data_IF_926816559965
#
_entry.id   IF_926816559965
#
_cell.length_a   1.000
_cell.length_b   1.000
_cell.length_c   1.000
_cell.angle_alpha   90.00
_cell.angle_beta   90.00
_cell.angle_gamma   90.00
#
_symmetry.space_group_name_H-M   'P 1'
#
loop_
_entity.id
_entity.type
_entity.pdbx_description
1 polymer ?
#
# COMPACT_ATOMS: atom_id res chain seq x y z
N UNK A 1 24.22 19.45 9.93
CA UNK A 1 22.78 19.98 8.90
C UNK A 1 22.57 18.10 8.51
N UNK A 2 21.74 17.75 9.64
CA UNK A 2 21.76 16.08 9.10
C UNK A 2 20.26 16.33 8.18
N UNK A 3 20.06 16.10 7.24
CA UNK A 3 18.87 15.86 6.49
C UNK A 3 18.57 14.72 6.34
N UNK A 4 17.44 14.81 7.91
CA UNK A 4 16.38 13.31 7.89
C UNK A 4 15.81 13.28 6.78
N UNK A 5 15.74 12.30 5.32
CA UNK A 5 15.21 12.46 4.36
C UNK A 5 13.78 11.59 4.81
N UNK A 6 12.79 12.52 4.99
CA UNK A 6 11.34 12.17 5.47
C UNK A 6 10.92 11.57 3.68
N UNK A 7 10.59 10.68 4.14
CA UNK A 7 10.21 9.78 2.96
C UNK A 7 8.11 10.37 2.72
N UNK A 8 7.88 10.50 1.17
CA UNK A 8 6.68 10.95 0.85
C UNK A 8 5.73 9.71 0.62
N UNK A 9 4.81 9.87 1.01
CA UNK A 9 4.07 8.89 0.20
C UNK A 9 2.49 9.48 -0.12
N UNK A 10 1.47 8.78 -1.42
CA UNK A 10 0.56 9.14 -1.65
C UNK A 10 -0.16 8.39 -0.58
N UNK A 11 -1.35 9.62 -0.22
CA UNK A 11 -2.15 9.49 0.65
C UNK A 11 -3.76 9.35 0.20
N UNK A 12 -4.59 8.11 0.54
CA UNK A 12 -5.97 8.34 0.37
C UNK A 12 -6.82 7.50 1.24
N UNK A 13 -8.10 7.68 1.38
CA UNK A 13 -9.24 6.63 1.86
C UNK A 13 -10.37 6.65 0.68
N UNK A 14 -11.01 5.44 0.32
CA UNK A 14 -11.66 5.57 -0.32
C UNK A 14 -13.27 6.37 -0.10
N UNK A 15 -13.65 7.05 -0.77
CA UNK A 15 -13.93 7.50 -2.27
C UNK A 15 -12.82 7.60 -3.62
N UNK A 16 -11.63 8.32 -2.54
CA UNK A 16 -10.59 9.22 -2.92
C UNK A 16 -9.62 9.20 -2.96
N UNK A 17 -9.15 7.54 -3.37
CA UNK A 17 -8.35 7.27 -4.02
C UNK A 17 -8.65 6.48 -5.59
N UNK A 18 -8.27 7.90 -5.94
CA UNK A 18 -8.56 7.77 -7.84
C UNK A 18 -7.81 8.41 -8.56
N UNK A 19 -6.37 8.26 -8.49
CA UNK A 19 -4.95 8.38 -8.91
C UNK A 19 -4.42 9.47 -8.94
N UNK A 20 -5.34 10.76 -8.41
CA UNK A 20 -5.13 11.99 -7.70
C UNK A 20 -4.50 12.84 -6.34
N UNK A 21 -4.48 11.68 -5.55
CA UNK A 21 -4.05 11.96 -4.54
C UNK A 21 -3.35 12.25 -4.22
N UNK A 22 -2.96 13.54 -2.67
CA UNK A 22 -1.82 14.16 -2.49
C UNK A 22 -0.68 13.34 -2.17
N UNK A 23 0.34 13.91 -2.49
CA UNK A 23 1.74 13.31 -1.54
C UNK A 23 1.94 13.98 -0.72
N UNK A 24 2.29 13.72 0.68
CA UNK A 24 2.58 14.11 1.94
C UNK A 24 4.36 13.45 2.03
N UNK A 25 4.81 14.37 3.46
CA UNK A 25 5.81 13.96 3.91
C UNK A 25 5.28 13.02 5.28
N UNK A 26 5.94 11.65 5.39
CA UNK A 26 5.65 10.58 6.46
C UNK A 26 6.44 10.88 7.71
N UNK A 27 5.92 10.79 8.80
CA UNK A 27 6.47 11.04 10.25
C UNK A 27 7.95 9.97 10.05
N UNK A 28 8.85 10.25 11.12
CA UNK A 28 9.95 9.22 11.13
C UNK A 28 9.93 7.89 11.79
N UNK A 29 8.63 8.02 12.81
CA UNK A 29 8.49 6.45 13.24
C UNK A 29 7.76 5.60 11.69
N UNK A 30 7.40 6.58 10.94
CA UNK A 30 6.72 5.54 9.53
C UNK A 30 7.29 5.63 8.10
N UNK A 31 8.25 5.35 8.01
CA UNK A 31 9.10 5.71 7.45
C UNK A 31 8.89 4.56 5.58
N UNK A 32 7.53 4.05 6.10
CA UNK A 32 7.22 3.22 4.74
C UNK A 32 5.72 3.72 4.01
N UNK A 33 5.86 3.54 2.31
CA UNK A 33 4.24 3.79 2.48
C UNK A 33 3.69 1.98 2.59
N UNK A 34 2.32 2.33 2.40
CA UNK A 34 0.87 0.91 2.57
C UNK A 34 -0.01 1.20 1.44
N UNK A 35 -0.36 0.85 0.93
CA UNK A 35 -1.16 0.20 -0.26
C UNK A 35 -2.60 -0.43 0.52
N UNK A 36 -3.72 -0.92 1.23
CA UNK A 36 -4.47 -1.18 1.33
C UNK A 36 -5.72 -1.75 0.67
N UNK A 37 -5.64 -2.91 -0.08
CA UNK A 37 -7.38 -3.32 -0.72
C UNK A 37 -7.86 -3.86 0.07
N UNK A 38 -9.47 -3.73 0.52
CA UNK A 38 -10.63 -4.69 0.51
C UNK A 38 -10.95 -4.93 -0.46
N UNK A 39 -11.81 -6.31 -0.74
CA UNK A 39 -12.55 -6.17 -1.65
C UNK A 39 -14.12 -7.11 -1.38
N UNK A 40 -15.10 -6.64 -1.65
CA UNK A 40 -15.93 -7.73 -0.82
C UNK A 40 -16.62 -8.84 -2.14
N UNK A 41 -17.23 -9.46 -1.07
CA UNK A 41 -17.88 -10.60 -2.43
C UNK A 41 -18.68 -10.21 -3.32
N UNK A 42 -19.25 -9.06 -3.63
CA UNK A 42 -20.00 -8.49 -4.66
C UNK A 42 -19.13 -7.09 -5.45
N UNK A 43 -17.97 -7.58 -5.21
CA UNK A 43 -16.98 -7.43 -6.74
C UNK A 43 -16.80 -5.83 -6.09
N UNK A 44 -17.40 -5.13 -4.87
CA UNK A 44 -17.11 -3.82 -4.04
C UNK A 44 -15.27 -3.71 -4.26
N UNK A 45 -14.95 -2.90 -3.60
CA UNK A 45 -13.23 -2.58 -3.27
C UNK A 45 -13.40 -1.25 -2.43
N UNK A 46 -12.46 -1.36 -1.63
CA UNK A 46 -12.33 -0.48 -0.54
C UNK A 46 -10.62 -0.32 -1.10
N UNK A 47 -10.21 1.44 -0.80
CA UNK A 47 -8.76 1.25 -1.31
C UNK A 47 -8.63 2.40 -0.03
N UNK A 48 -7.15 2.41 1.13
CA UNK A 48 -6.63 3.47 1.38
C UNK A 48 -5.10 3.09 1.53
N UNK A 49 -4.26 4.59 0.94
CA UNK A 49 -3.10 4.55 1.23
C UNK A 49 -2.55 5.21 2.71
N UNK A 50 -1.59 4.98 2.88
CA UNK A 50 -0.77 5.57 3.81
C UNK A 50 0.51 5.69 4.58
N UNK A 51 0.91 5.97 4.88
CA UNK A 51 2.70 6.03 5.73
C UNK A 51 2.36 4.92 6.70
N UNK A 52 3.30 3.93 6.82
CA UNK A 52 3.42 3.24 7.99
C UNK A 52 4.84 2.71 8.76
N UNK A 53 4.71 1.81 9.56
CA UNK A 53 5.75 1.48 10.18
C UNK A 53 6.58 0.39 9.73
N UNK A 54 7.79 0.09 10.46
CA UNK A 54 8.32 -1.49 10.05
C UNK A 54 7.10 -2.61 10.21
N UNK A 55 6.85 -2.01 11.85
CA UNK A 55 5.88 -3.21 12.44
C UNK A 55 4.70 -3.87 10.95
N UNK A 56 3.79 -2.81 11.01
CA UNK A 56 3.03 -2.98 10.13
C UNK A 56 3.40 -3.73 8.97
N UNK A 57 4.05 -3.21 8.35
CA UNK A 57 4.58 -3.94 7.09
C UNK A 57 5.00 -4.96 6.86
N UNK A 58 6.09 -5.62 8.16
CA UNK A 58 5.84 -7.15 8.23
C UNK A 58 4.70 -8.02 8.54
N UNK A 59 3.49 -6.87 9.74
CA UNK A 59 2.45 -7.83 9.89
C UNK A 59 1.81 -7.88 8.59
N UNK A 60 1.29 -6.88 7.68
CA UNK A 60 0.45 -6.58 6.65
C UNK A 60 0.88 -7.49 5.48
N UNK A 61 2.10 -6.60 5.36
CA UNK A 61 2.64 -7.33 3.82
C UNK A 61 3.50 -8.18 4.02
N UNK A 62 4.14 -8.68 4.93
CA UNK A 62 5.34 -9.73 4.36
C UNK A 62 4.44 -11.33 5.38
N UNK A 63 3.70 -10.77 6.37
CA UNK A 63 3.04 -12.05 6.63
C UNK A 63 1.92 -12.09 6.19
N UNK A 64 0.48 -11.94 5.72
CA UNK A 64 -0.47 -11.95 5.24
C UNK A 64 -1.17 -11.44 3.74
N UNK A 65 -0.09 -11.25 2.97
CA UNK A 65 -0.03 -10.42 1.49
C UNK A 65 1.08 -11.16 0.97
N UNK A 66 2.33 -10.96 1.40
CA UNK A 66 3.26 -11.44 0.06
C UNK A 66 3.46 -12.75 -0.51
N UNK A 67 2.42 -13.46 0.60
CA UNK A 67 2.17 -15.20 0.12
C UNK A 67 0.90 -15.55 -0.37
N UNK A 68 -0.06 -14.35 -0.29
CA UNK A 68 -1.20 -15.24 -0.67
C UNK A 68 -1.68 -15.35 -2.18
N UNK A 69 -1.53 -15.94 -3.00
CA UNK A 69 -2.01 -15.78 -4.11
C UNK A 69 -2.53 -15.19 -4.91
N UNK A 70 -4.32 -15.02 -4.20
CA UNK A 70 -5.40 -13.84 -4.52
C UNK A 70 -4.70 -12.22 -5.07
N UNK A 71 -3.30 -12.28 -3.73
CA UNK A 71 -2.75 -10.54 -3.56
C UNK A 71 -1.46 -10.74 -4.62
N UNK A 72 -0.62 -11.54 -4.96
CA UNK A 72 -0.05 -11.98 -6.19
C UNK A 72 -0.29 -11.80 -7.26
N UNK A 73 -1.93 -11.96 -7.85
CA UNK A 73 -2.48 -12.41 -9.32
C UNK A 73 -3.41 -11.54 -8.85
N UNK A 74 -3.16 -10.13 -7.98
CA UNK A 74 -3.94 -9.13 -7.98
C UNK A 74 -3.95 -7.75 -8.91
N UNK A 75 -4.95 -7.69 -9.84
CA UNK A 75 -5.57 -6.56 -10.86
C UNK A 75 -5.71 -5.77 -10.78
N UNK A 76 -5.84 -4.55 -10.59
CA UNK A 76 -6.65 -3.22 -10.24
C UNK A 76 -7.63 -3.53 -11.65
N UNK A 77 -7.39 -3.62 -12.68
CA UNK A 77 -8.73 -3.20 -13.64
C UNK A 77 -9.21 -4.57 -13.46
N UNK A 78 -9.40 -5.63 -13.01
CA UNK A 78 -10.33 -6.97 -12.73
C UNK A 78 -11.21 -6.53 -11.54
N UNK A 79 -12.05 -7.46 -12.04
CA UNK A 79 -13.25 -7.50 -10.58
C UNK A 79 -13.16 -9.26 -9.92
N UNK A 80 -13.19 -9.16 -8.43
CA UNK A 80 -13.03 -10.04 -8.34
C UNK A 80 -14.52 -10.52 -7.03
N UNK A 81 -15.20 -11.65 -7.32
CA UNK A 81 -16.49 -11.58 -6.89
C UNK A 81 -16.20 -12.79 -5.37
N UNK A 82 -15.08 -11.96 -4.41
CA UNK A 82 -14.55 -12.82 -3.45
C UNK A 82 -14.26 -11.93 -2.42
N UNK A 83 -14.14 -12.30 -0.86
CA UNK A 83 -13.55 -11.42 -0.19
C UNK A 83 -12.21 -11.86 0.25
N UNK A 84 -11.52 -10.76 0.14
CA UNK A 84 -9.86 -10.69 0.24
C UNK A 84 -9.35 -9.48 0.90
N UNK A 85 -8.27 -9.36 1.12
CA UNK A 85 -7.74 -8.53 1.45
C UNK A 85 -6.28 -8.69 1.10
N UNK A 86 -5.55 -7.06 0.56
CA UNK A 86 -4.01 -7.51 0.26
C UNK A 86 -3.32 -5.64 0.73
N UNK A 87 -2.50 -5.84 1.31
CA UNK A 87 -1.63 -5.11 1.70
C UNK A 87 -0.05 -5.08 1.18
N UNK A 88 0.52 -3.67 0.59
CA UNK A 88 1.09 -3.59 0.06
C UNK A 88 2.24 -2.93 0.57
N UNK A 89 3.39 -3.14 1.32
CA UNK A 89 4.31 -2.07 1.79
C UNK A 89 5.35 -1.84 0.74
N UNK A 90 6.04 -0.67 0.45
CA UNK A 90 6.94 -0.06 -0.06
C UNK A 90 8.13 1.06 0.45
N UNK A 91 9.38 0.76 -0.09
CA UNK A 91 9.95 2.14 0.36
C UNK A 91 10.57 3.30 -0.62
N UNK A 92 10.78 3.85 -0.21
CA UNK A 92 11.46 5.16 -1.41
C UNK A 92 10.53 6.14 -1.51
N UNK A 93 10.66 7.15 -2.48
CA UNK A 93 10.02 8.38 -2.21
C UNK A 93 8.37 8.24 -3.44
N UNK A 94 7.43 8.09 -2.75
CA UNK A 94 6.07 7.91 -3.65
C UNK A 94 5.83 6.69 -4.15
N UNK A 95 7.03 5.75 -3.51
CA UNK A 95 6.56 4.56 -4.03
C UNK A 95 5.33 3.83 -4.20
N UNK A 96 4.00 4.29 -3.37
CA UNK A 96 2.73 3.77 -3.70
C UNK A 96 1.75 4.31 -4.58
N UNK A 97 2.40 5.51 -5.70
CA UNK A 97 1.45 5.84 -7.00
C UNK A 97 0.71 4.45 -7.52
N UNK A 98 1.13 3.74 -7.52
CA UNK A 98 0.78 2.58 -8.30
C UNK A 98 0.05 1.47 -7.23
N UNK A 99 -1.68 0.88 -7.09
CA UNK A 99 -2.30 0.16 -6.11
C UNK A 99 -1.10 -1.18 -5.21
N UNK A 100 -0.77 -1.76 -6.66
CA UNK A 100 0.56 -2.70 -6.12
C UNK A 100 1.76 -1.94 -6.66
N UNK A 101 2.83 -1.40 -5.55
CA UNK A 101 4.07 -0.65 -5.98
C UNK A 101 4.75 -1.54 -6.66
N UNK A 102 6.13 -1.05 -7.28
CA UNK A 102 7.24 -1.32 -8.10
C UNK A 102 7.56 -2.64 -7.36
N UNK A 103 8.37 -3.86 -7.86
CA UNK A 103 8.64 -4.95 -7.11
C UNK A 103 10.27 -4.24 -6.57
N UNK A 104 10.86 -3.64 -7.25
CA UNK A 104 11.65 -3.01 -6.63
C UNK A 104 11.66 -2.09 -4.94
N UNK A 105 10.76 -1.73 -5.31
CA UNK A 105 10.39 -0.73 -3.77
C UNK A 105 9.59 -1.53 -2.88
N UNK A 106 9.05 -2.95 -3.21
CA UNK A 106 8.42 -3.38 -2.06
C UNK A 106 9.50 -3.38 -0.67
N UNK A 107 8.83 -3.26 0.38
CA UNK A 107 9.23 -3.62 1.61
C UNK A 107 9.85 -4.73 1.88
N UNK A 108 10.92 -5.03 2.08
CA UNK A 108 11.88 -6.47 2.79
C UNK A 108 12.52 -5.86 3.74
N UNK A 109 11.99 -6.87 5.06
CA UNK A 109 12.69 -6.92 6.58
C UNK A 109 13.54 -6.77 6.54
#
# INVERSE_FOLDING_TARGET
>A
MLLYYLESCHICLDPFCDGLEPSQLCPLDQPYCLNSVSNEVNGKRHIAKTCATATECVQLWVNETARDPRCQNFHEGSVYLQSFSCHYCCQGENCNAQLVPLEATLFKP
#
